data_IF_660900939940
#
_entry.id   IF_660900939940
#
_cell.length_a   1.000
_cell.length_b   1.000
_cell.length_c   1.000
_cell.angle_alpha   90.00
_cell.angle_beta   90.00
_cell.angle_gamma   90.00
#
_symmetry.space_group_name_H-M   'P 1'
#
loop_
_entity.id
_entity.type
_entity.pdbx_description
1 polymer ?
#
# COMPACT_ATOMS: atom_id res chain seq x y z
N UNK A 1 -18.06 -7.76 22.96
CA UNK A 1 -17.67 -7.16 21.94
C UNK A 1 -16.53 -6.20 21.83
N UNK A 2 -15.76 -5.92 20.97
CA UNK A 2 -14.71 -5.18 20.57
C UNK A 2 -15.20 -3.52 21.07
N UNK A 3 -14.76 -2.97 21.34
CA UNK A 3 -15.34 -1.60 21.90
C UNK A 3 -14.98 -0.83 20.42
N UNK A 4 -16.18 0.37 20.38
CA UNK A 4 -15.85 1.22 19.16
C UNK A 4 -15.02 2.46 19.74
N UNK A 5 -14.21 2.72 19.18
CA UNK A 5 -13.27 3.57 18.69
C UNK A 5 -13.92 5.22 18.51
N UNK A 6 -13.98 6.55 19.68
CA UNK A 6 -14.24 7.67 18.98
C UNK A 6 -13.12 8.45 19.07
N UNK A 7 -12.94 9.12 17.85
CA UNK A 7 -11.62 10.01 17.65
C UNK A 7 -12.37 11.53 17.69
N UNK A 8 -11.70 12.26 18.13
CA UNK A 8 -11.91 13.70 18.09
C UNK A 8 -11.25 14.71 17.41
N UNK A 9 -11.40 15.71 16.73
CA UNK A 9 -10.88 16.90 16.24
C UNK A 9 -10.98 17.56 17.32
N UNK A 10 -9.53 18.10 17.32
CA UNK A 10 -9.23 18.74 18.65
C UNK A 10 -9.57 20.66 18.37
N UNK A 11 -9.32 21.11 16.75
CA UNK A 11 -9.71 22.11 16.12
C UNK A 11 -11.38 22.60 16.16
N UNK A 12 -11.87 21.45 16.03
CA UNK A 12 -13.42 21.72 15.81
C UNK A 12 -14.14 21.30 16.82
N UNK A 13 -13.64 20.06 17.48
CA UNK A 13 -14.40 19.70 18.18
C UNK A 13 -15.70 18.04 17.77
N UNK A 14 -15.57 18.20 16.65
CA UNK A 14 -15.97 16.65 15.97
C UNK A 14 -15.66 15.83 16.29
N UNK A 15 -17.07 14.67 16.49
CA UNK A 15 -16.33 13.45 17.03
C UNK A 15 -16.73 12.54 15.84
N UNK A 16 -16.01 11.38 15.37
CA UNK A 16 -16.40 10.31 14.32
C UNK A 16 -16.37 9.02 15.28
N UNK A 17 -16.64 8.45 14.84
CA UNK A 17 -16.64 6.96 15.13
C UNK A 17 -16.02 5.83 13.96
N UNK A 18 -14.72 5.26 14.81
CA UNK A 18 -13.84 4.19 13.93
C UNK A 18 -15.04 2.76 14.31
N UNK A 19 -15.15 2.15 13.31
CA UNK A 19 -15.67 0.93 13.15
C UNK A 19 -14.62 0.05 12.33
N UNK A 20 -13.98 0.46 11.63
CA UNK A 20 -13.20 -0.14 10.29
C UNK A 20 -12.20 -1.01 10.83
N UNK A 21 -11.78 -0.67 12.33
CA UNK A 21 -10.45 -1.18 12.89
C UNK A 21 -10.58 -2.65 13.59
N UNK A 22 -12.26 -2.79 13.45
CA UNK A 22 -12.86 -4.25 13.87
C UNK A 22 -12.52 -5.18 13.03
N UNK A 23 -12.17 -4.55 11.46
CA UNK A 23 -12.03 -5.42 10.16
C UNK A 23 -10.28 -5.97 10.02
N UNK A 24 -9.51 -5.74 10.93
CA UNK A 24 -8.46 -5.63 11.09
C UNK A 24 -8.12 -7.29 11.53
N UNK A 25 -8.94 -7.82 12.13
CA UNK A 25 -8.44 -9.03 12.58
C UNK A 25 -9.29 -10.04 12.13
N UNK A 26 -9.95 -9.69 10.57
CA UNK A 26 -10.47 -10.48 9.43
C UNK A 26 -9.74 -9.97 8.35
N UNK A 27 -9.47 -8.74 8.03
CA UNK A 27 -8.75 -8.52 6.75
C UNK A 27 -7.10 -9.02 6.83
N UNK A 28 -6.38 -10.15 6.42
CA UNK A 28 -5.26 -10.56 6.21
C UNK A 28 -4.40 -9.57 5.07
N UNK A 29 -5.30 -9.12 4.47
CA UNK A 29 -4.71 -8.16 3.73
C UNK A 29 -3.83 -7.23 3.65
N UNK A 30 -3.58 -6.57 5.14
CA UNK A 30 -2.81 -5.39 5.04
C UNK A 30 -1.31 -5.93 5.71
N UNK A 31 -0.84 -6.94 5.40
CA UNK A 31 0.66 -7.44 5.49
C UNK A 31 1.48 -7.14 4.20
N UNK A 32 1.47 -5.79 4.34
CA UNK A 32 3.03 -4.92 4.33
C UNK A 32 4.03 -5.91 5.26
N UNK A 33 3.15 -6.64 6.16
CA UNK A 33 4.21 -7.16 7.28
C UNK A 33 3.07 -7.85 8.04
N UNK A 34 3.22 -9.12 8.69
CA UNK A 34 2.33 -9.30 9.81
C UNK A 34 2.70 -8.50 11.33
N UNK A 35 2.00 -7.08 11.23
CA UNK A 35 2.14 -6.16 12.06
C UNK A 35 1.18 -6.71 12.88
N UNK A 36 1.48 -8.07 13.43
CA UNK A 36 1.45 -8.14 15.40
C UNK A 36 1.35 -7.28 15.68
N UNK A 37 0.48 -6.12 15.92
CA UNK A 37 0.73 -4.84 16.44
C UNK A 37 1.63 -4.49 16.99
N UNK A 38 2.64 -3.79 16.74
CA UNK A 38 4.61 -3.89 17.63
C UNK A 38 3.96 -3.42 19.16
N UNK A 39 2.86 -2.44 18.98
CA UNK A 39 2.37 -1.88 20.47
C UNK A 39 1.98 -3.11 21.15
N UNK A 40 1.78 -3.27 22.83
CA UNK A 40 1.18 -4.09 23.37
C UNK A 40 0.83 -3.19 24.39
N UNK A 41 -0.26 -3.44 25.15
CA UNK A 41 -0.74 -2.99 26.93
C UNK A 41 0.04 -2.11 27.16
N UNK A 42 1.13 -2.31 27.69
CA UNK A 42 2.34 -2.00 28.42
C UNK A 42 3.31 -0.65 26.95
N UNK A 43 3.36 -1.07 26.40
CA UNK A 43 4.44 -0.37 25.45
C UNK A 43 4.03 0.34 23.66
N UNK A 44 3.69 1.33 23.73
CA UNK A 44 3.57 2.12 22.28
C UNK A 44 4.56 1.85 21.76
N UNK A 45 4.65 1.15 20.30
CA UNK A 45 6.09 1.38 19.46
C UNK A 45 5.50 2.05 18.07
N UNK A 46 4.77 2.97 18.15
CA UNK A 46 3.78 3.67 17.00
C UNK A 46 5.07 4.62 16.22
N UNK A 47 5.90 4.91 16.92
CA UNK A 47 7.31 5.82 16.61
C UNK A 47 8.14 5.18 15.72
N UNK A 48 8.43 4.00 15.26
CA UNK A 48 9.38 2.70 14.92
C UNK A 48 9.20 3.04 13.29
N UNK A 49 9.99 3.60 12.41
CA UNK A 49 9.92 3.71 10.92
C UNK A 49 10.22 2.31 10.84
N UNK A 50 10.53 1.51 10.87
CA UNK A 50 10.30 -0.15 10.17
C UNK A 50 10.34 -0.97 11.55
N UNK A 51 9.37 -0.90 11.94
CA UNK A 51 9.03 -2.24 13.21
C UNK A 51 9.57 -3.62 13.15
N UNK A 52 10.37 -4.27 13.92
CA UNK A 52 10.86 -5.03 14.14
C UNK A 52 10.02 -5.99 14.05
N UNK A 53 10.00 -6.73 12.54
CA UNK A 53 8.62 -7.97 12.17
C UNK A 53 10.04 -9.28 11.94
N UNK A 54 9.98 -10.65 12.20
CA UNK A 54 10.00 -11.62 12.00
C UNK A 54 10.32 -11.81 10.67
N UNK A 55 11.29 -11.74 9.81
CA UNK A 55 11.23 -12.05 8.15
C UNK A 55 10.52 -13.39 8.05
N UNK A 56 9.41 -13.10 7.89
CA UNK A 56 8.57 -14.56 7.85
C UNK A 56 8.84 -15.54 6.46
N UNK A 57 10.38 -16.22 6.00
CA UNK A 57 10.83 -16.15 4.65
C UNK A 57 9.92 -17.80 4.66
N UNK A 58 8.70 -17.79 5.23
CA UNK A 58 7.93 -19.25 4.35
C UNK A 58 6.76 -18.91 3.98
N UNK A 59 6.75 -19.55 2.70
CA UNK A 59 5.79 -19.34 1.96
C UNK A 59 4.07 -19.75 2.86
N UNK A 60 3.01 -18.97 2.45
CA UNK A 60 2.09 -19.06 3.42
C UNK A 60 1.32 -20.64 3.02
N UNK A 61 0.82 -20.94 3.85
CA UNK A 61 0.31 -22.27 4.33
C UNK A 61 -1.49 -22.76 2.84
N UNK A 62 -1.58 -23.31 2.51
CA UNK A 62 -2.91 -23.11 1.00
C UNK A 62 -3.83 -23.04 2.18
N UNK A 63 -3.87 -22.96 3.38
CA UNK A 63 -5.20 -22.79 4.16
C UNK A 63 -5.48 -21.35 4.47
N UNK A 64 -3.99 -20.65 4.44
CA UNK A 64 -3.67 -19.25 5.06
C UNK A 64 -4.12 -18.80 3.00
N UNK A 65 -3.59 -19.04 2.29
CA UNK A 65 -4.05 -18.91 1.23
C UNK A 65 -5.71 -18.85 1.10
N UNK A 66 -6.14 -19.77 1.34
CA UNK A 66 -7.63 -19.86 0.53
C UNK A 66 -8.25 -18.87 2.16
N UNK A 67 -8.13 -19.03 3.34
CA UNK A 67 -8.87 -17.90 4.19
C UNK A 67 -8.70 -16.36 3.71
N UNK A 68 -7.52 -15.85 3.40
CA UNK A 68 -7.40 -14.64 2.10
C UNK A 68 -7.92 -14.15 1.66
N UNK A 69 -8.35 -15.41 -0.07
CA UNK A 69 -8.19 -15.19 -0.72
C UNK A 69 -10.24 -15.11 -1.05
N UNK A 70 -11.07 -15.79 0.20
CA UNK A 70 -12.36 -15.60 0.39
C UNK A 70 -12.65 -14.22 1.36
N UNK A 71 -11.51 -14.05 1.90
CA UNK A 71 -11.56 -12.59 2.66
C UNK A 71 -11.75 -11.49 1.64
N UNK A 72 -10.95 -11.55 0.36
CA UNK A 72 -10.82 -10.80 -0.25
C UNK A 72 -12.04 -10.59 -1.92
N UNK A 73 -12.31 -11.46 -1.87
CA UNK A 73 -13.23 -12.00 -3.07
C UNK A 73 -14.78 -11.46 -2.61
N UNK A 74 -15.27 -11.56 -1.17
CA UNK A 74 -16.23 -10.60 -0.55
C UNK A 74 -15.99 -9.79 -0.27
N UNK A 75 -14.75 -9.10 -0.30
CA UNK A 75 -14.66 -7.33 -0.41
C UNK A 75 -14.75 -6.98 -1.74
N UNK A 76 -14.31 -8.03 -2.62
CA UNK A 76 -14.33 -7.19 -4.06
C UNK A 76 -15.36 -7.34 -4.55
N UNK A 77 -16.57 -8.37 -4.50
CA UNK A 77 -17.82 -8.79 -4.72
C UNK A 77 -19.04 -7.51 -4.37
N UNK A 78 -18.47 -7.05 -2.57
CA UNK A 78 -19.13 -6.20 -2.17
C UNK A 78 -18.87 -4.74 -2.64
N UNK A 79 -17.85 -4.46 -3.29
CA UNK A 79 -17.15 -3.60 -3.56
C UNK A 79 -18.10 -3.14 -5.19
N UNK A 80 -18.10 -4.20 -5.79
CA UNK A 80 -18.80 -4.15 -7.64
C UNK A 80 -20.77 -3.64 -7.12
N UNK A 81 -20.68 -2.34 -7.72
CA UNK A 81 -22.58 -1.81 -7.64
C UNK A 81 -22.79 -2.69 -9.02
N UNK A 82 -24.28 -3.20 -8.84
CA UNK A 82 -25.05 -3.57 -9.69
C UNK A 82 -25.37 -4.98 -10.26
N UNK A 83 -24.22 -5.82 -9.35
CA UNK A 83 -24.33 -7.38 -9.77
C UNK A 83 -25.58 -7.61 -9.49
N UNK A 84 -25.93 -8.59 -10.70
CA UNK A 84 -27.28 -9.47 -9.94
C UNK A 84 -26.72 -10.55 -10.26
N UNK A 85 -27.15 -11.45 -9.12
CA UNK A 85 -27.04 -12.89 -8.43
C UNK A 85 -24.98 -12.96 -7.98
N UNK A 86 -24.71 -11.60 -7.07
CA UNK A 86 -23.79 -11.92 -6.59
C UNK A 86 -23.16 -13.06 -5.51
N UNK A 87 -24.31 -13.61 -4.99
CA UNK A 87 -23.89 -15.14 -4.26
C UNK A 87 -23.57 -16.21 -5.43
N UNK A 88 -24.16 -16.33 -6.65
CA UNK A 88 -24.02 -17.47 -7.58
C UNK A 88 -22.29 -17.21 -8.27
N UNK A 89 -22.24 -15.80 -8.82
CA UNK A 89 -21.33 -15.87 -8.95
C UNK A 89 -19.55 -15.49 -7.93
N UNK A 90 -19.98 -15.20 -6.89
CA UNK A 90 -19.00 -15.52 -5.71
C UNK A 90 -18.86 -16.70 -5.51
N UNK A 91 -19.38 -18.21 -5.49
CA UNK A 91 -19.73 -19.47 -5.41
C UNK A 91 -18.65 -20.36 -6.26
N UNK A 92 -19.36 -19.75 -7.84
CA UNK A 92 -18.56 -19.91 -9.14
C UNK A 92 -17.07 -19.84 -8.93
N UNK A 93 -16.62 -18.31 -8.50
CA UNK A 93 -15.60 -17.81 -8.50
C UNK A 93 -14.38 -18.47 -7.17
N UNK A 94 -15.28 -18.84 -6.12
CA UNK A 94 -14.78 -19.48 -5.42
C UNK A 94 -14.34 -20.77 -5.44
N UNK A 95 -15.13 -21.77 -6.44
CA UNK A 95 -14.62 -22.88 -6.89
C UNK A 95 -13.59 -23.32 -7.37
N UNK A 96 -13.47 -22.07 -8.18
CA UNK A 96 -12.59 -22.17 -9.31
C UNK A 96 -10.98 -21.87 -8.27
N UNK A 97 -10.85 -20.87 -7.52
CA UNK A 97 -9.95 -20.15 -6.46
C UNK A 97 -9.54 -21.67 -5.70
N UNK A 98 -10.34 -22.28 -5.14
CA UNK A 98 -9.95 -22.98 -4.46
C UNK A 98 -9.67 -24.32 -5.03
N UNK A 99 -9.94 -24.91 -6.12
CA UNK A 99 -9.27 -25.46 -7.11
C UNK A 99 -8.04 -25.35 -7.54
N UNK A 100 -8.02 -24.49 -7.90
CA UNK A 100 -6.51 -23.72 -8.33
C UNK A 100 -4.90 -23.83 -6.90
N UNK A 101 -6.08 -23.21 -6.06
CA UNK A 101 -4.88 -23.55 -4.55
C UNK A 101 -4.75 -25.10 -4.38
N UNK A 102 -5.41 -25.65 -4.33
CA UNK A 102 -5.35 -27.09 -4.11
C UNK A 102 -4.24 -27.45 -4.59
N UNK A 103 -4.38 -27.27 -6.01
CA UNK A 103 -3.45 -28.23 -7.06
C UNK A 103 -1.80 -27.49 -7.26
N UNK A 104 -2.36 -25.62 -7.04
CA UNK A 104 -0.62 -24.97 -7.25
C UNK A 104 0.07 -24.83 -5.85
N UNK A 105 -0.92 -24.52 -4.86
CA UNK A 105 -0.42 -23.63 -3.37
C UNK A 105 -0.62 -22.46 -3.93
N UNK A 106 -1.40 -21.90 -4.99
CA UNK A 106 -1.72 -20.51 -5.23
C UNK A 106 -2.78 -20.36 -5.70
N UNK A 107 -2.78 -19.03 -6.44
CA UNK A 107 -4.22 -18.93 -7.80
C UNK A 107 -3.80 -17.58 -8.15
N UNK A 108 -4.17 -17.48 -9.37
CA UNK A 108 -4.59 -16.29 -10.32
C UNK A 108 -5.45 -15.36 -10.14
N UNK A 109 -5.12 -14.14 -9.50
CA UNK A 109 -6.25 -13.24 -9.89
C UNK A 109 -6.56 -12.45 -11.02
N UNK A 110 -8.26 -12.29 -11.22
CA UNK A 110 -8.05 -11.70 -12.56
C UNK A 110 -7.50 -9.93 -12.95
N UNK A 111 -7.92 -9.44 -14.10
CA UNK A 111 -6.93 -8.03 -14.16
C UNK A 111 -8.00 -7.19 -13.15
N UNK A 112 -9.73 -7.46 -13.02
CA UNK A 112 -10.28 -6.69 -12.54
C UNK A 112 -10.23 -6.71 -11.27
N UNK A 113 -9.89 -8.15 -10.16
CA UNK A 113 -9.62 -8.52 -9.29
C UNK A 113 -7.97 -7.30 -8.57
N UNK A 114 -7.49 -7.29 -9.59
CA UNK A 114 -6.15 -7.10 -9.12
C UNK A 114 -5.70 -5.59 -9.47
N UNK A 115 -6.74 -5.09 -10.30
CA UNK A 115 -6.75 -3.66 -10.16
C UNK A 115 -7.63 -2.90 -8.95
N UNK A 116 -8.45 -4.17 -8.35
CA UNK A 116 -9.43 -3.68 -7.01
C UNK A 116 -8.29 -3.55 -5.90
N UNK A 117 -7.59 -4.93 -6.14
CA UNK A 117 -6.96 -4.92 -4.96
C UNK A 117 -5.39 -3.97 -4.72
N UNK A 118 -5.07 -3.43 -5.78
CA UNK A 118 -3.95 -2.36 -5.79
C UNK A 118 -5.01 -1.06 -5.20
N UNK A 119 -5.78 -0.77 -5.79
CA UNK A 119 -6.24 0.95 -5.51
C UNK A 119 -7.24 0.53 -3.96
N UNK A 120 -7.60 -1.03 -3.44
CA UNK A 120 -7.87 -0.69 -1.91
C UNK A 120 -6.37 -0.88 -1.18
N UNK A 121 -5.42 -2.22 -2.01
CA UNK A 121 -3.55 -1.07 -1.10
C UNK A 121 -3.49 -0.06 -0.59
N UNK A 122 -3.75 0.95 -1.69
CA UNK A 122 -3.58 2.28 -1.97
C UNK A 122 -4.47 2.84 -1.09
N UNK A 123 -5.40 2.83 -0.80
CA UNK A 123 -6.56 3.34 -0.13
C UNK A 123 -5.89 2.99 1.30
N UNK A 124 -5.97 2.15 1.81
CA UNK A 124 -5.51 1.13 3.33
C UNK A 124 -3.67 1.72 3.52
N UNK A 125 -3.26 2.49 3.08
CA UNK A 125 -1.80 2.56 3.03
C UNK A 125 -1.79 3.50 4.16
N UNK A 126 -1.48 3.48 5.46
CA UNK A 126 -1.93 4.66 6.69
C UNK A 126 -1.06 5.56 6.69
N UNK A 127 0.10 5.35 5.64
CA UNK A 127 1.28 6.51 5.61
C UNK A 127 0.85 7.36 4.54
N UNK A 128 0.55 6.61 3.67
CA UNK A 128 -0.16 7.86 2.48
C UNK A 128 -1.22 8.84 2.66
N UNK A 129 0.17 10.52 2.22
CA UNK A 129 -1.36 11.17 2.77
C UNK A 129 -2.20 11.51 1.51
N UNK A 130 -2.14 11.02 0.68
CA UNK A 130 -2.40 11.47 -1.07
C UNK A 130 -3.40 10.41 -1.26
N UNK A 131 -4.26 9.93 -0.08
CA UNK A 131 -5.10 8.59 -0.31
C UNK A 131 -6.57 9.21 -0.81
N UNK A 132 -6.94 10.35 -0.78
CA UNK A 132 -8.07 10.68 -1.85
C UNK A 132 -8.33 10.62 -3.23
N UNK A 133 -7.04 9.86 -3.92
CA UNK A 133 -6.52 10.00 -5.39
C UNK A 133 -6.86 8.52 -5.59
N UNK A 134 -7.35 7.28 -4.30
CA UNK A 134 -6.87 5.93 -4.60
C UNK A 134 -7.65 5.18 -5.73
N UNK A 135 -8.65 6.12 -6.13
CA UNK A 135 -9.50 4.48 -7.10
C UNK A 135 -8.69 5.44 -8.55
N UNK A 136 -7.58 6.31 -8.41
CA UNK A 136 -7.38 6.75 -9.78
C UNK A 136 -5.99 5.95 -10.60
N UNK A 137 -5.64 5.28 -9.88
CA UNK A 137 -4.27 4.42 -10.01
C UNK A 137 -4.43 3.77 -11.37
N UNK A 138 -3.27 4.16 -12.36
CA UNK A 138 -3.54 3.33 -13.66
C UNK A 138 -2.44 1.62 -13.30
N UNK A 139 -3.21 0.77 -12.95
CA UNK A 139 -2.57 -0.61 -13.56
C UNK A 139 -2.02 -0.99 -14.92
N UNK A 140 -0.65 -0.82 -14.68
CA UNK A 140 0.26 -1.64 -15.88
C UNK A 140 0.42 -4.00 -15.62
N UNK A 141 -0.76 -4.16 -15.91
CA UNK A 141 -0.21 -5.65 -15.63
C UNK A 141 0.76 -6.47 -16.71
N UNK A 142 1.94 -6.23 -15.68
CA UNK A 142 2.78 -7.57 -16.67
C UNK A 142 3.51 -8.19 -15.84
N UNK A 143 2.52 -9.43 -15.39
CA UNK A 143 2.73 -10.92 -14.63
C UNK A 143 3.69 -11.69 -15.79
N UNK A 144 3.65 -11.49 -17.13
CA UNK A 144 4.38 -11.98 -18.17
C UNK A 144 5.69 -11.82 -18.06
N UNK A 145 6.33 -10.99 -17.64
CA UNK A 145 8.13 -10.70 -17.58
C UNK A 145 8.06 -11.51 -16.82
N UNK A 146 9.36 -11.71 -17.64
CA UNK A 146 10.18 -13.19 -17.20
C UNK A 146 11.76 -12.66 -17.08
N UNK A 147 11.63 -11.64 -17.79
CA UNK A 147 13.37 -11.28 -18.17
C UNK A 147 13.74 -9.64 -17.69
N UNK A 148 15.43 -9.69 -16.66
CA UNK A 148 15.22 -8.23 -16.39
C UNK A 148 15.58 -7.34 -17.75
N UNK A 149 15.59 -7.49 -18.77
CA UNK A 149 15.50 -6.73 -20.36
C UNK A 149 14.32 -6.38 -20.40
N UNK A 150 13.29 -7.50 -20.29
CA UNK A 150 11.74 -6.84 -20.79
C UNK A 150 11.01 -5.94 -19.50
N UNK A 151 11.59 -6.21 -18.05
CA UNK A 151 11.70 -5.62 -17.07
C UNK A 151 12.03 -3.85 -17.02
N UNK A 152 13.15 -3.70 -17.50
CA UNK A 152 13.62 -2.57 -17.78
C UNK A 152 12.63 -1.84 -18.97
N UNK A 153 12.73 -1.99 -19.86
CA UNK A 153 11.82 -1.80 -21.12
C UNK A 153 10.40 -1.55 -20.20
N UNK A 154 9.41 -2.01 -19.70
CA UNK A 154 8.39 -1.82 -18.47
C UNK A 154 8.31 -0.86 -18.02
N UNK A 155 9.52 -0.62 -17.08
CA UNK A 155 10.21 0.48 -16.08
C UNK A 155 9.87 1.70 -16.75
N UNK A 156 10.70 1.43 -18.26
CA UNK A 156 11.18 2.86 -19.04
C UNK A 156 9.96 3.26 -19.73
N UNK A 157 8.43 2.67 -19.90
CA UNK A 157 7.74 2.74 -20.26
C UNK A 157 6.40 3.09 -19.37
N UNK A 158 6.38 2.53 -18.07
CA UNK A 158 5.79 3.55 -16.94
C UNK A 158 6.48 4.54 -16.74
N UNK A 159 7.71 5.14 -16.70
CA UNK A 159 8.48 6.70 -16.68
C UNK A 159 7.68 7.93 -17.73
N UNK A 160 7.99 7.24 -18.49
CA UNK A 160 7.02 7.93 -19.60
C UNK A 160 5.91 8.14 -19.44
N UNK A 161 4.85 7.07 -19.33
CA UNK A 161 3.46 7.59 -19.17
C UNK A 161 3.06 8.23 -17.57
N UNK A 162 3.62 7.91 -16.82
CA UNK A 162 3.63 8.86 -15.02
C UNK A 162 4.00 10.24 -15.47
N UNK A 163 5.56 10.17 -16.07
CA UNK A 163 5.57 11.56 -16.25
C UNK A 163 5.23 12.42 -16.97
N UNK A 164 4.65 12.34 -18.29
CA UNK A 164 3.45 13.41 -19.13
C UNK A 164 3.47 14.21 -19.67
N UNK A 165 4.81 14.67 -19.42
CA UNK A 165 5.44 16.29 -19.96
C UNK A 165 5.45 16.86 -18.96
N UNK A 166 5.57 16.06 -17.69
CA UNK A 166 5.09 17.22 -16.18
C UNK A 166 3.58 17.29 -15.70
N UNK A 167 2.70 16.81 -16.31
CA UNK A 167 1.27 16.55 -16.02
C UNK A 167 1.28 14.82 -15.30
N UNK A 168 1.88 14.75 -14.27
CA UNK A 168 2.23 13.97 -13.19
C UNK A 168 0.75 12.63 -13.72
N UNK A 169 0.79 11.31 -13.44
CA UNK A 169 0.03 10.48 -13.31
C UNK A 169 0.26 9.71 -12.74
N UNK A 170 -0.61 8.66 -12.04
CA UNK A 170 -0.79 7.73 -10.80
C UNK A 170 -0.38 6.59 -11.21
N UNK A 171 0.67 5.74 -11.58
CA UNK A 171 1.13 4.09 -12.29
C UNK A 171 1.48 3.38 -11.14
N UNK A 172 1.18 2.00 -11.20
CA UNK A 172 1.83 0.88 -10.89
C UNK A 172 2.20 -0.18 -11.86
N UNK A 173 3.26 -0.23 -12.26
CA UNK A 173 3.89 -1.50 -12.97
C UNK A 173 3.89 -2.77 -12.06
N UNK A 174 3.54 -4.01 -12.54
CA UNK A 174 3.78 -5.00 -11.87
C UNK A 174 4.38 -6.43 -12.36
N UNK A 175 5.15 -6.90 -11.51
CA UNK A 175 6.27 -7.76 -12.22
C UNK A 175 5.94 -8.91 -10.61
N UNK A 176 6.33 -10.22 -11.16
CA UNK A 176 7.13 -10.93 -9.95
C UNK A 176 8.49 -10.94 -9.43
N UNK A 177 8.74 -10.10 -9.65
CA UNK A 177 10.69 -9.77 -9.01
C UNK A 177 10.78 -9.24 -8.03
N UNK A 178 11.61 -8.60 -7.90
CA UNK A 178 12.00 -7.88 -6.37
C UNK A 178 11.99 -6.68 -6.36
N UNK A 179 11.22 -5.72 -5.16
CA UNK A 179 11.25 -4.44 -5.19
C UNK A 179 11.18 -4.32 -3.59
N UNK A 180 11.52 -2.98 -3.50
CA UNK A 180 11.65 -2.52 -1.82
C UNK A 180 10.11 -2.10 -1.21
N UNK A 181 9.17 -2.85 -1.74
CA UNK A 181 7.83 -2.48 -0.76
C UNK A 181 7.21 -4.00 -2.05
N UNK A 182 6.34 -4.53 -1.00
CA UNK A 182 5.40 -5.97 -1.61
C UNK A 182 4.39 -5.31 -1.55
N UNK A 183 3.22 -5.62 -2.72
CA UNK A 183 2.08 -5.76 -2.65
C UNK A 183 1.34 -7.04 -2.57
N UNK A 184 0.46 -7.34 -1.18
CA UNK A 184 -0.25 -8.50 -0.63
C UNK A 184 -1.45 -8.61 -1.20
N UNK A 185 -2.14 -9.42 -1.89
CA UNK A 185 -3.66 -9.11 -2.48
C UNK A 185 -4.39 -10.30 -2.68
N UNK A 186 -5.21 -10.20 -1.21
CA UNK A 186 -5.81 -12.04 -1.38
C UNK A 186 -5.36 -13.49 -0.96
N UNK A 187 -4.18 -13.11 -0.16
CA UNK A 187 -3.15 -14.37 -0.11
C UNK A 187 -1.53 -14.53 -0.93
N UNK A 188 -1.95 -13.35 -1.94
CA UNK A 188 -0.76 -13.46 -3.43
C UNK A 188 0.17 -12.65 -2.71
N UNK A 189 1.59 -12.37 -3.00
CA UNK A 189 2.46 -11.88 -2.82
C UNK A 189 3.47 -11.38 -3.69
N UNK A 190 3.40 -10.31 -4.17
CA UNK A 190 4.18 -9.70 -5.25
C UNK A 190 4.83 -8.60 -4.56
N UNK A 191 6.13 -9.03 -5.06
CA UNK A 191 7.47 -8.23 -4.71
C UNK A 191 7.61 -7.63 -5.93
N UNK A 192 7.27 -7.30 -7.03
CA UNK A 192 7.77 -6.38 -7.73
C UNK A 192 6.55 -5.40 -8.22
N UNK A 193 6.06 -4.53 -7.59
CA UNK A 193 5.08 -3.59 -8.06
C UNK A 193 5.63 -1.67 -7.68
N UNK A 194 6.61 -1.39 -8.32
CA UNK A 194 7.12 -0.14 -8.25
C UNK A 194 5.77 0.93 -8.55
N UNK A 195 5.83 2.01 -7.54
CA UNK A 195 4.71 2.70 -8.22
C UNK A 195 5.09 3.82 -7.94
N UNK A 196 3.98 4.97 -8.64
CA UNK A 196 4.16 6.06 -8.33
C UNK A 196 3.54 7.12 -8.17
N UNK A 197 3.08 8.27 -7.45
CA UNK A 197 2.48 9.49 -7.52
C UNK A 197 2.84 10.78 -7.39
N UNK A 198 2.54 12.06 -7.43
CA UNK A 198 3.30 13.39 -7.46
C UNK A 198 3.67 13.45 -5.72
N UNK A 199 4.87 14.56 -5.65
CA UNK A 199 5.31 15.24 -4.79
C UNK A 199 4.64 16.02 -3.73
N UNK A 200 4.46 15.71 -2.84
CA UNK A 200 4.13 17.02 -1.26
C UNK A 200 5.61 17.80 -1.43
N UNK A 201 5.42 19.51 -1.37
CA UNK A 201 6.35 19.80 -1.72
C UNK A 201 7.65 19.88 -0.23
N UNK A 202 7.17 19.28 0.59
CA UNK A 202 7.72 19.10 1.74
C UNK A 202 8.92 18.02 2.03
N UNK A 203 8.39 17.31 0.90
CA UNK A 203 8.97 15.74 0.60
C UNK A 203 10.19 16.19 -0.21
N UNK A 204 10.29 17.30 -0.34
CA UNK A 204 11.71 17.70 -1.18
C UNK A 204 12.49 18.43 -0.64
N UNK A 205 12.08 19.60 -0.04
CA UNK A 205 12.35 20.80 0.08
C UNK A 205 12.68 20.59 1.97
N UNK A 206 11.52 19.99 2.11
CA UNK A 206 12.03 19.62 3.89
C UNK A 206 13.21 18.18 4.10
N UNK A 207 12.55 17.58 3.75
CA UNK A 207 13.06 16.08 3.99
C UNK A 207 14.60 15.79 2.99
N UNK A 208 14.49 16.14 1.65
CA UNK A 208 15.63 15.74 0.65
C UNK A 208 16.44 16.98 0.78
N UNK A 209 16.08 18.36 1.03
CA UNK A 209 17.19 18.60 0.93
C UNK A 209 17.70 19.63 2.40
N UNK A 210 16.64 19.41 3.46
CA UNK A 210 17.34 19.91 4.18
C UNK A 210 17.78 19.30 5.76
N UNK A 211 17.58 17.82 5.47
CA UNK A 211 17.62 16.96 6.56
C UNK A 211 19.19 16.77 6.31
N UNK A 212 19.67 16.82 7.60
CA UNK A 212 21.56 17.20 8.14
C UNK A 212 22.11 15.55 7.71
N UNK A 213 21.27 14.37 7.07
CA UNK A 213 22.06 13.17 7.12
C UNK A 213 21.17 13.09 5.30
N UNK A 214 21.30 13.95 4.86
CA UNK A 214 20.59 13.83 2.84
C UNK A 214 21.57 15.04 2.54
N UNK A 215 21.19 16.10 1.94
CA UNK A 215 21.36 17.49 0.77
C UNK A 215 22.28 18.37 2.25
N UNK A 216 21.64 18.54 3.55
CA UNK A 216 21.64 19.10 4.31
C UNK A 216 21.76 21.01 3.64
N UNK A 217 21.11 21.51 2.71
CA UNK A 217 20.99 22.91 2.37
C UNK A 217 20.80 23.86 3.17
N UNK A 218 20.25 23.79 4.76
CA UNK A 218 19.72 24.47 5.50
C UNK A 218 20.59 25.73 6.30
N UNK A 219 22.17 25.58 5.70
CA UNK A 219 22.84 26.04 6.51
C UNK A 219 23.50 27.10 5.43
N UNK A 220 23.38 26.65 4.07
CA UNK A 220 23.94 27.18 3.37
C UNK A 220 22.76 28.30 2.86
N UNK A 221 21.30 27.73 2.80
CA UNK A 221 20.33 28.90 2.83
C UNK A 221 20.63 30.14 3.40
N UNK A 222 20.90 29.48 4.81
CA UNK A 222 20.46 30.56 5.51
C UNK A 222 21.51 31.95 6.13
N UNK A 223 22.87 31.14 5.42
CA UNK A 223 23.88 32.09 5.20
C UNK A 223 23.42 33.33 4.17
N UNK A 224 23.36 32.81 2.77
CA UNK A 224 22.53 33.50 1.90
C UNK A 224 21.16 34.44 2.15
N UNK A 225 20.65 34.24 2.93
CA UNK A 225 19.48 34.93 4.03
C UNK A 225 20.07 36.03 4.75
N UNK A 226 21.64 36.01 5.26
CA UNK A 226 22.40 36.88 6.08
C UNK A 226 21.92 36.51 7.73
N UNK A 227 20.91 35.30 7.93
CA UNK A 227 20.50 34.90 9.11
C UNK A 227 21.98 34.59 10.16
N UNK A 228 21.78 35.04 11.40
CA UNK A 228 22.20 34.51 11.92
C UNK A 228 22.54 32.93 12.56
N UNK A 229 23.65 32.67 12.14
CA UNK A 229 23.33 30.53 12.21
C UNK A 229 24.22 30.46 13.66
N UNK A 230 24.68 31.03 14.44
CA UNK A 230 25.36 30.83 15.92
C UNK A 230 24.54 30.78 16.85
N UNK A 231 23.19 31.01 16.60
CA UNK A 231 21.97 30.72 17.89
C UNK A 231 21.24 30.06 17.46
N UNK A 232 20.51 29.27 17.75
CA UNK A 232 19.14 28.27 17.95
C UNK A 232 18.07 29.39 18.51
N UNK A 233 17.90 30.46 18.78
CA UNK A 233 17.19 31.55 19.51
C UNK A 233 16.41 32.30 18.58
N UNK A 234 17.02 32.10 17.56
CA UNK A 234 16.89 33.26 16.76
C UNK A 234 14.98 32.91 16.11
N UNK A 235 14.74 32.54 16.19
CA UNK A 235 13.14 32.00 15.11
C UNK A 235 12.56 31.53 16.49
#
# INVERSE_FOLDING_TARGET
MSPIILLKNHQNGELTEDRLHKAISKCPFFSMQKVEQTCNDGVCKSSLVFPSVKENTSHRTKEEVKEQAKAFLKEFMAGQKGLQGPEEEEAKRWGEIEAEVNATGSYTLTEAELTYGVNLAWRNAPRCIGRIQWNTIQLFDCREVTTPSDMFKFICKHLEFATNKGNIRYAMPFSRTQDSMMLDCGGVEFSACPFNGWYMGTEIGCRNLCDEHRYNQLPIVAERMGLDTRSLAQL
#
